data_IF_363468337738
#
_entry.id   IF_363468337738
#
_cell.length_a   1.000
_cell.length_b   1.000
_cell.length_c   1.000
_cell.angle_alpha   90.00
_cell.angle_beta   90.00
_cell.angle_gamma   90.00
#
_symmetry.space_group_name_H-M   'P 1'
#
loop_
_entity.id
_entity.type
_entity.pdbx_description
1 polymer ?
#
# COMPACT_ATOMS: atom_id res chain seq x y z
N UNK A 1 -16.75 -14.42 2.01
CA UNK A 1 -16.57 -12.63 2.17
C UNK A 1 -17.74 -12.17 3.19
N UNK A 2 -17.39 -11.24 3.76
CA UNK A 2 -18.04 -10.69 4.89
C UNK A 2 -18.46 -9.21 4.23
N UNK A 3 -19.78 -8.57 4.62
CA UNK A 3 -19.94 -6.97 4.15
C UNK A 3 -19.32 -6.39 5.44
N UNK A 4 -18.82 -4.99 4.53
CA UNK A 4 -18.08 -3.97 5.20
C UNK A 4 -18.91 -3.76 6.57
N UNK A 5 -20.28 -3.66 6.76
CA UNK A 5 -20.88 -2.65 8.10
C UNK A 5 -20.55 -4.03 9.22
N UNK A 6 -20.88 -5.68 8.99
CA UNK A 6 -20.24 -7.15 9.53
C UNK A 6 -19.26 -6.72 10.44
N UNK A 7 -18.35 -6.63 9.26
CA UNK A 7 -16.40 -6.74 9.74
C UNK A 7 -16.43 -5.62 10.61
N UNK A 8 -16.57 -4.32 10.40
CA UNK A 8 -16.46 -3.14 11.52
C UNK A 8 -17.19 -3.34 12.76
N UNK A 9 -18.31 -4.27 12.98
CA UNK A 9 -18.88 -4.34 14.10
C UNK A 9 -18.28 -5.12 15.01
N UNK A 10 -17.65 -6.53 14.28
CA UNK A 10 -16.81 -7.53 14.74
C UNK A 10 -15.18 -7.06 15.21
N UNK A 11 -14.81 -6.28 14.42
CA UNK A 11 -13.60 -5.12 14.99
C UNK A 11 -13.79 -4.44 16.08
N UNK A 12 -15.22 -3.65 15.88
CA UNK A 12 -14.91 -3.07 17.04
C UNK A 12 -15.09 -3.49 18.49
N UNK A 13 -16.10 -4.97 17.89
CA UNK A 13 -16.04 -5.78 19.36
C UNK A 13 -15.40 -6.35 19.98
N UNK A 14 -14.42 -6.25 19.45
CA UNK A 14 -13.00 -7.17 19.87
C UNK A 14 -11.95 -6.00 20.16
N UNK A 15 -12.32 -4.61 20.53
CA UNK A 15 -11.15 -3.69 20.17
C UNK A 15 -10.00 -3.34 19.12
N UNK A 16 -10.16 -3.37 17.70
CA UNK A 16 -9.69 -3.33 17.15
C UNK A 16 -10.09 -2.47 16.10
N UNK A 17 -8.98 -2.97 14.51
CA UNK A 17 -9.90 -2.04 13.67
C UNK A 17 -9.10 -2.67 12.66
N UNK A 18 -9.75 -2.00 11.01
CA UNK A 18 -9.27 -2.84 9.96
C UNK A 18 -7.90 -2.02 9.84
N UNK A 19 -7.06 -1.10 10.08
CA UNK A 19 -5.94 -0.42 9.80
C UNK A 19 -5.41 -1.59 10.83
N UNK A 20 -5.10 -2.03 11.86
CA UNK A 20 -4.98 -2.50 13.03
C UNK A 20 -3.84 -3.95 12.29
N UNK A 21 -5.32 -4.82 11.85
CA UNK A 21 -5.73 -6.54 11.06
C UNK A 21 -4.58 -6.14 10.38
N UNK A 22 -5.26 -5.25 9.22
CA UNK A 22 -4.52 -5.13 7.82
C UNK A 22 -3.09 -4.59 7.71
N UNK A 23 -3.41 -3.40 8.24
CA UNK A 23 -1.69 -2.56 8.04
C UNK A 23 -0.67 -3.01 9.14
N UNK A 24 -1.06 -3.34 9.91
CA UNK A 24 0.38 -3.72 10.82
C UNK A 24 0.70 -5.24 11.55
N UNK A 25 -0.28 -6.34 10.89
CA UNK A 25 -0.16 -7.70 10.85
C UNK A 25 0.58 -8.16 9.30
N UNK A 26 0.65 -7.50 8.12
CA UNK A 26 1.12 -7.76 7.09
C UNK A 26 2.49 -7.12 6.65
N UNK A 27 4.07 -7.12 6.09
CA UNK A 27 4.64 -6.80 5.67
C UNK A 27 4.41 -5.70 4.25
N UNK A 28 4.01 -6.49 3.68
CA UNK A 28 3.46 -6.72 2.20
C UNK A 28 2.23 -7.34 1.51
N UNK A 29 0.91 -6.99 1.46
CA UNK A 29 0.49 -7.68 0.16
C UNK A 29 0.43 -7.93 -1.29
N UNK A 30 0.59 -8.62 -1.79
CA UNK A 30 0.79 -9.17 -3.58
C UNK A 30 -0.11 -9.66 -3.91
N UNK A 31 -1.03 -8.84 -4.69
CA UNK A 31 -2.23 -9.79 -5.34
C UNK A 31 -2.13 -9.68 -6.63
N UNK A 32 -1.83 -10.99 -7.27
CA UNK A 32 -1.77 -12.04 -8.31
C UNK A 32 -3.07 -11.72 -9.37
N UNK A 33 -3.24 -10.98 -10.02
CA UNK A 33 -4.77 -10.98 -10.61
C UNK A 33 -4.59 -12.25 -11.69
N UNK A 34 -6.36 -13.01 -11.64
CA UNK A 34 -6.60 -14.28 -11.76
C UNK A 34 -6.21 -14.31 -13.25
N UNK A 35 -5.82 -16.07 -14.00
CA UNK A 35 -5.80 -15.69 -15.30
C UNK A 35 -6.88 -15.59 -16.25
N UNK A 36 -7.96 -15.67 -15.21
CA UNK A 36 -9.43 -15.44 -15.60
C UNK A 36 -9.50 -14.21 -16.53
N UNK A 37 -8.49 -12.86 -16.09
CA UNK A 37 -8.63 -11.80 -16.02
C UNK A 37 -7.58 -11.27 -16.75
N UNK A 38 -7.60 -11.39 -18.05
CA UNK A 38 -5.87 -10.89 -19.49
C UNK A 38 -5.46 -11.88 -19.96
N UNK A 39 -5.58 -13.31 -19.43
CA UNK A 39 -4.53 -14.13 -19.37
C UNK A 39 -5.66 -15.90 -19.94
N UNK A 40 -6.70 -15.44 -20.17
CA UNK A 40 -8.15 -16.56 -20.15
C UNK A 40 -7.53 -18.06 -20.71
N UNK A 41 -6.74 -17.74 -21.66
CA UNK A 41 -6.60 -19.26 -22.58
C UNK A 41 -5.64 -19.86 -21.67
N UNK A 42 -4.95 -19.71 -20.33
CA UNK A 42 -4.39 -20.13 -19.29
C UNK A 42 -5.06 -20.42 -18.00
N UNK A 43 -6.84 -20.00 -18.04
CA UNK A 43 -7.39 -20.34 -17.10
C UNK A 43 -8.45 -21.37 -17.21
N UNK A 44 -8.22 -22.90 -15.95
CA UNK A 44 -8.41 -23.84 -16.29
C UNK A 44 -8.81 -24.04 -14.90
N UNK A 45 -10.03 -25.45 -14.79
CA UNK A 45 -10.89 -25.90 -13.60
C UNK A 45 -10.37 -27.01 -13.38
N UNK A 46 -9.49 -27.73 -14.44
CA UNK A 46 -9.24 -28.98 -14.62
C UNK A 46 -8.04 -29.48 -13.78
N UNK A 47 -6.89 -28.95 -13.36
CA UNK A 47 -5.77 -28.77 -12.43
C UNK A 47 -5.58 -28.67 -11.35
N UNK A 48 -7.36 -28.47 -10.94
CA UNK A 48 -7.76 -28.10 -8.93
C UNK A 48 -8.88 -28.64 -9.35
N UNK A 49 -9.46 -29.28 -8.47
CA UNK A 49 -11.03 -30.03 -8.05
C UNK A 49 -11.58 -28.95 -7.16
N UNK A 50 -10.87 -28.30 -6.63
CA UNK A 50 -11.39 -27.43 -5.77
C UNK A 50 -11.85 -25.86 -6.14
N UNK A 51 -11.38 -25.77 -7.87
CA UNK A 51 -11.88 -24.63 -8.43
C UNK A 51 -13.25 -24.96 -9.11
N UNK A 52 -14.58 -24.63 -8.93
CA UNK A 52 -16.07 -24.94 -9.83
C UNK A 52 -16.24 -23.47 -10.40
N UNK A 53 -15.44 -22.27 -10.04
CA UNK A 53 -15.71 -20.95 -10.87
C UNK A 53 -15.26 -20.98 -12.36
N UNK A 54 -16.55 -20.66 -12.87
CA UNK A 54 -16.39 -19.64 -14.59
C UNK A 54 -15.44 -19.03 -14.34
N UNK A 55 -15.26 -18.33 -15.40
CA UNK A 55 -14.17 -16.95 -15.71
C UNK A 55 -14.56 -15.90 -15.59
N UNK A 56 -16.63 -15.38 -15.24
CA UNK A 56 -16.76 -14.70 -14.82
C UNK A 56 -17.14 -14.92 -12.79
N UNK A 57 -17.34 -15.86 -12.53
CA UNK A 57 -17.40 -15.84 -11.41
C UNK A 57 -15.46 -15.61 -10.53
N UNK A 58 -15.01 -15.99 -10.93
CA UNK A 58 -13.36 -16.15 -11.39
C UNK A 58 -12.91 -14.59 -10.90
N UNK A 59 -13.51 -13.74 -11.81
CA UNK A 59 -13.32 -12.58 -12.33
C UNK A 59 -13.70 -11.30 -11.10
N UNK A 60 -14.93 -11.81 -10.50
CA UNK A 60 -15.90 -11.05 -9.39
C UNK A 60 -15.29 -11.26 -8.16
N UNK A 61 -14.88 -12.62 -7.92
CA UNK A 61 -13.77 -13.14 -6.94
C UNK A 61 -13.01 -12.49 -6.37
N UNK A 62 -12.15 -12.35 -7.50
CA UNK A 62 -10.69 -11.71 -7.69
C UNK A 62 -10.95 -10.08 -7.66
N UNK A 63 -11.54 -9.49 -7.70
CA UNK A 63 -12.22 -7.80 -7.91
C UNK A 63 -12.50 -7.88 -6.33
N UNK A 64 -13.22 -8.30 -5.33
CA UNK A 64 -13.47 -8.64 -4.55
C UNK A 64 -12.53 -8.68 -2.94
N UNK A 65 -11.48 -10.09 -3.52
CA UNK A 65 -10.43 -10.13 -2.70
C UNK A 65 -9.46 -8.32 -3.45
N UNK A 66 -9.06 -8.17 -4.20
CA UNK A 66 -9.10 -6.69 -4.35
C UNK A 66 -8.68 -5.58 -3.66
N UNK A 67 -9.87 -5.47 -3.48
CA UNK A 67 -10.92 -4.60 -2.85
C UNK A 67 -11.00 -4.91 -1.08
N UNK A 68 -10.69 -5.82 -0.56
CA UNK A 68 -10.86 -6.26 0.92
C UNK A 68 -9.27 -5.54 1.34
N UNK A 69 -7.59 -5.38 0.32
CA UNK A 69 -6.82 -5.04 0.69
C UNK A 69 -6.37 -4.09 0.11
N UNK A 70 -7.81 -3.51 -0.57
CA UNK A 70 -7.19 -2.03 -1.24
C UNK A 70 -7.03 -0.76 0.29
N UNK A 71 -5.88 -0.12 0.50
CA UNK A 71 -5.54 0.90 1.69
C UNK A 71 -4.74 0.17 2.08
N UNK A 72 -4.07 -0.91 2.10
CA UNK A 72 -3.17 -1.84 2.53
C UNK A 72 -1.72 -0.84 2.25
N UNK A 73 -0.51 0.05 3.36
CA UNK A 73 0.36 0.57 2.86
C UNK A 73 1.51 -0.11 1.23
N UNK A 74 1.68 -1.21 1.39
CA UNK A 74 2.54 -2.07 0.54
C UNK A 74 1.43 -3.13 -0.37
N UNK A 75 0.42 -2.41 -0.60
CA UNK A 75 -0.69 -3.11 -1.95
C UNK A 75 -0.10 -3.57 -3.08
N UNK A 76 0.07 -4.34 -3.41
CA UNK A 76 0.26 -4.40 -5.20
C UNK A 76 -0.31 -5.00 -5.68
N UNK A 77 -0.90 -4.83 -7.14
CA UNK A 77 -1.80 -5.62 -8.05
C UNK A 77 -0.68 -5.86 -8.90
N UNK A 78 -0.83 -7.08 -9.36
CA UNK A 78 0.69 -7.57 -10.88
C UNK A 78 -0.68 -8.62 -11.58
N UNK A 79 -1.30 -7.28 -12.47
CA UNK A 79 -1.70 -7.72 -13.88
C UNK A 79 -1.34 -8.91 -14.44
N UNK A 80 -1.76 -9.36 -15.79
CA UNK A 80 -1.49 -10.17 -16.74
C UNK A 80 -1.34 -9.08 -17.93
N UNK A 81 -0.97 -8.21 -18.08
CA UNK A 81 -0.91 -7.22 -19.39
C UNK A 81 0.59 -7.62 -19.88
N UNK A 82 1.10 -8.17 -19.50
CA UNK A 82 2.48 -9.03 -19.95
C UNK A 82 2.66 -10.68 -19.56
N UNK A 83 4.18 -11.08 -20.54
CA UNK A 83 3.68 -12.48 -20.53
C UNK A 83 3.98 -13.03 -18.52
N UNK A 84 4.13 -14.16 -18.66
CA UNK A 84 4.02 -14.97 -16.98
C UNK A 84 5.37 -14.73 -16.84
N UNK A 85 6.40 -14.86 -17.14
CA UNK A 85 7.94 -14.60 -17.05
C UNK A 85 7.83 -13.11 -16.18
N UNK A 86 7.73 -11.93 -17.20
CA UNK A 86 7.80 -10.79 -16.29
C UNK A 86 6.85 -10.60 -15.54
N UNK A 87 5.68 -11.19 -15.23
CA UNK A 87 4.34 -10.66 -14.14
C UNK A 87 5.31 -11.65 -13.10
N UNK A 88 6.10 -12.67 -13.12
CA UNK A 88 7.08 -13.57 -12.26
C UNK A 88 8.36 -12.38 -11.37
N UNK A 89 8.73 -11.59 -12.36
CA UNK A 89 9.86 -11.10 -11.85
C UNK A 89 9.55 -9.68 -11.26
N UNK A 90 8.30 -9.57 -11.58
CA UNK A 90 7.81 -8.05 -11.48
C UNK A 90 7.11 -8.85 -9.42
N UNK A 91 6.53 -9.54 -9.24
CA UNK A 91 6.65 -10.12 -7.75
C UNK A 91 7.93 -10.18 -7.42
N UNK A 92 8.79 -10.93 -8.05
CA UNK A 92 10.48 -11.32 -7.08
C UNK A 92 11.06 -9.91 -6.59
N UNK A 93 10.42 -8.69 -7.93
CA UNK A 93 11.21 -7.24 -7.84
C UNK A 93 10.28 -6.79 -6.13
N UNK A 94 9.10 -6.72 -5.74
CA UNK A 94 8.13 -6.20 -4.97
C UNK A 94 8.61 -7.13 -3.86
N UNK A 95 9.03 -8.34 -3.86
CA UNK A 95 9.31 -9.06 -2.35
C UNK A 95 10.69 -9.06 -2.21
N UNK A 96 11.65 -8.53 -3.25
CA UNK A 96 12.77 -7.78 -2.94
C UNK A 96 12.92 -6.42 -2.20
N UNK A 97 12.15 -5.46 -2.74
CA UNK A 97 11.52 -4.11 -1.90
C UNK A 97 11.32 -4.74 -0.43
N UNK A 98 10.69 -5.41 -0.07
CA UNK A 98 9.94 -5.44 1.06
C UNK A 98 11.11 -6.06 1.97
N UNK A 99 11.81 -7.29 1.47
CA UNK A 99 12.99 -7.64 2.27
C UNK A 99 14.37 -6.55 2.45
N UNK A 100 14.15 -4.97 2.09
CA UNK A 100 15.11 -4.77 1.93
C UNK A 100 16.32 -5.21 1.57
N UNK A 101 16.09 -5.74 0.00
CA UNK A 101 17.47 -5.94 -1.05
C UNK A 101 17.51 -4.61 -1.87
N UNK A 102 18.44 -4.71 -2.19
CA UNK A 102 19.61 -3.12 -3.29
C UNK A 102 18.28 -3.31 -4.13
N UNK A 103 17.87 -2.58 -4.65
CA UNK A 103 17.11 -2.62 -5.62
C UNK A 103 17.55 -1.47 -6.77
N UNK A 104 17.42 -1.90 -7.98
CA UNK A 104 17.42 -0.21 -8.88
C UNK A 104 16.76 0.49 -8.63
N UNK A 105 16.95 1.98 -8.78
CA UNK A 105 16.50 3.13 -8.61
C UNK A 105 15.03 3.16 -9.87
N UNK A 106 13.84 2.43 -9.10
CA UNK A 106 12.91 2.67 -10.16
C UNK A 106 12.12 4.27 -10.50
N UNK A 107 12.19 4.81 -11.62
CA UNK A 107 11.07 6.30 -11.76
C UNK A 107 9.88 6.33 -10.78
N UNK A 108 9.87 7.01 -10.03
CA UNK A 108 8.46 7.28 -9.65
C UNK A 108 7.65 8.67 -10.54
N UNK A 109 6.81 8.26 -11.35
CA UNK A 109 6.17 9.45 -11.49
C UNK A 109 4.88 9.82 -10.79
N UNK A 110 4.65 11.07 -10.44
CA UNK A 110 3.54 11.73 -9.59
C UNK A 110 2.86 12.85 -10.67
N UNK A 111 1.69 12.61 -10.28
CA UNK A 111 0.73 13.60 -11.45
C UNK A 111 0.01 14.82 -10.41
N UNK A 112 -0.21 15.91 -11.02
CA UNK A 112 -1.56 16.73 -10.04
C UNK A 112 -2.46 16.30 -11.34
N UNK A 113 -3.75 15.88 -10.22
CA UNK A 113 -4.88 15.35 -10.90
C UNK A 113 -5.82 16.57 -10.71
N UNK A 114 -6.90 16.98 -11.31
CA UNK A 114 -7.98 17.62 -11.11
C UNK A 114 -9.53 16.69 -11.19
N UNK A 115 -10.19 16.51 -10.09
CA UNK A 115 -11.12 15.33 -9.70
C UNK A 115 -12.46 16.11 -10.59
N UNK A 116 -12.93 15.63 -11.27
CA UNK A 116 -14.07 15.94 -12.07
C UNK A 116 -15.49 15.18 -11.81
N UNK A 117 -15.34 14.55 -11.00
CA UNK A 117 -16.16 13.68 -10.38
C UNK A 117 -15.91 12.66 -9.38
N UNK A 118 -17.04 12.26 -8.48
CA UNK A 118 -16.71 10.79 -7.21
C UNK A 118 -16.20 9.70 -7.76
N UNK A 119 -15.07 9.03 -6.92
CA UNK A 119 -14.11 7.91 -7.29
C UNK A 119 -14.96 6.93 -6.28
N UNK A 120 -15.85 5.75 -7.21
CA UNK A 120 -16.52 4.53 -5.99
C UNK A 120 -15.48 3.81 -5.77
N UNK A 121 -15.40 3.02 -4.29
CA UNK A 121 -14.71 2.50 -3.59
C UNK A 121 -13.79 2.62 -2.99
N UNK A 122 -13.38 3.87 -2.08
CA UNK A 122 -12.46 4.84 -2.11
C UNK A 122 -12.18 4.30 -0.73
N UNK A 123 -10.73 3.80 -0.28
CA UNK A 123 -10.54 3.54 1.42
C UNK A 123 -9.18 4.93 1.23
N UNK A 124 -10.00 5.45 2.83
CA UNK A 124 -9.29 6.74 3.03
C UNK A 124 -8.35 6.36 4.26
N UNK A 125 -7.33 6.90 4.01
CA UNK A 125 -6.40 7.06 5.92
C UNK A 125 -5.42 8.48 5.36
N UNK A 126 -5.95 9.22 6.75
CA UNK A 126 -5.13 9.89 7.31
C UNK A 126 -3.38 9.34 7.41
N UNK A 127 -2.57 10.43 6.94
CA UNK A 127 -1.12 10.37 6.75
C UNK A 127 -0.66 11.02 7.55
N UNK A 128 0.28 11.25 8.79
CA UNK A 128 1.19 11.86 9.15
C UNK A 128 2.43 11.84 8.68
N UNK A 129 3.41 12.48 8.40
CA UNK A 129 4.85 11.70 7.86
C UNK A 129 6.18 13.15 8.54
N UNK A 130 6.62 12.79 9.15
CA UNK A 130 7.77 13.89 9.90
C UNK A 130 9.18 13.32 9.66
N UNK A 131 9.80 13.87 9.10
CA UNK A 131 11.55 13.49 9.22
C UNK A 131 12.16 13.96 9.72
N UNK A 132 13.15 12.54 10.46
CA UNK A 132 14.00 12.91 11.20
C UNK A 132 15.75 13.06 11.12
N UNK A 133 16.37 13.81 11.68
CA UNK A 133 17.51 14.54 11.61
C UNK A 133 18.44 13.21 11.12
N UNK A 134 19.15 12.83 10.07
CA UNK A 134 19.66 11.90 9.29
C UNK A 134 21.03 12.21 8.79
N UNK A 135 21.97 11.39 8.73
CA UNK A 135 23.24 11.92 7.87
C UNK A 135 23.08 11.96 6.82
N UNK A 136 23.78 12.70 6.33
CA UNK A 136 24.09 12.85 4.57
C UNK A 136 23.78 11.27 3.63
N UNK A 137 23.07 11.14 2.60
CA UNK A 137 22.74 10.08 1.53
C UNK A 137 21.48 9.10 2.57
N UNK A 138 21.13 9.63 3.51
CA UNK A 138 20.03 8.62 4.41
C UNK A 138 18.93 9.68 4.46
N UNK A 139 17.67 9.15 4.28
CA UNK A 139 16.51 9.89 4.49
C UNK A 139 15.79 8.84 5.78
N UNK A 140 15.47 9.80 7.02
CA UNK A 140 14.82 8.51 8.09
C UNK A 140 13.35 9.62 8.26
N UNK A 141 12.66 8.62 8.57
CA UNK A 141 10.79 9.52 8.66
C UNK A 141 10.11 8.36 9.38
N UNK A 142 9.28 9.25 10.05
CA UNK A 142 8.07 8.70 10.77
C UNK A 142 6.77 8.80 10.23
N UNK A 143 6.09 7.73 10.06
CA UNK A 143 4.60 8.00 9.64
C UNK A 143 3.87 7.32 10.48
N UNK A 144 2.64 8.32 10.96
CA UNK A 144 1.40 7.79 11.61
C UNK A 144 0.71 7.54 10.20
N UNK A 145 -0.41 6.52 10.49
CA UNK A 145 -1.08 6.08 9.31
C UNK A 145 -2.47 5.07 10.03
N UNK A 146 -3.54 5.99 9.77
CA UNK A 146 -4.84 5.41 10.01
C UNK A 146 -6.07 6.18 9.77
N UNK A 147 -7.13 5.95 10.46
CA UNK A 147 -8.60 6.53 10.43
C UNK A 147 -8.85 6.81 11.42
N UNK A 148 -9.98 7.58 11.82
CA UNK A 148 -10.63 8.25 12.75
C UNK A 148 -9.70 7.83 14.67
N UNK A 149 -8.85 8.25 14.56
CA UNK A 149 -8.22 7.96 16.09
C UNK A 149 -7.41 6.47 15.79
N UNK A 150 -7.74 5.41 15.43
CA UNK A 150 -7.12 4.24 15.27
C UNK A 150 -5.76 4.17 14.02
N UNK A 151 -4.55 4.39 14.88
CA UNK A 151 -3.32 4.54 13.96
C UNK A 151 -2.69 3.34 14.11
N UNK A 152 -1.70 3.05 13.27
CA UNK A 152 -0.34 2.62 12.62
C UNK A 152 0.90 3.25 12.91
N UNK A 153 1.91 2.93 13.29
CA UNK A 153 3.21 4.17 13.39
C UNK A 153 4.07 3.28 13.04
N UNK A 154 5.32 3.57 11.55
CA UNK A 154 6.26 2.87 10.60
C UNK A 154 7.52 4.19 10.70
N UNK A 155 8.79 3.57 10.92
CA UNK A 155 9.94 4.42 11.07
C UNK A 155 10.75 3.79 9.84
N UNK A 156 11.05 4.55 8.93
CA UNK A 156 11.00 4.12 7.49
C UNK A 156 12.73 4.87 7.02
N UNK A 157 13.93 4.49 6.80
CA UNK A 157 15.28 4.32 6.55
C UNK A 157 14.85 3.93 4.94
N UNK A 158 15.88 5.24 4.43
CA UNK A 158 15.82 5.49 2.75
C UNK A 158 17.46 5.47 2.91
N UNK A 159 18.69 4.55 2.22
CA UNK A 159 19.78 4.47 1.94
C UNK A 159 20.14 4.31 0.62
N UNK A 160 20.63 5.69 0.14
CA UNK A 160 21.31 5.43 -1.32
C UNK A 160 22.55 4.80 -1.32
N UNK A 161 23.05 3.39 -1.78
CA UNK A 161 23.62 2.75 -1.70
C UNK A 161 24.58 2.97 -2.54
N UNK A 162 24.47 3.53 -4.07
CA UNK A 162 24.88 3.66 -5.41
C UNK A 162 24.33 4.55 -6.35
N UNK A 163 24.89 5.11 -7.08
CA UNK A 163 23.58 6.00 -7.95
C UNK A 163 23.06 5.07 -9.13
N UNK A 164 22.80 3.98 -8.90
CA UNK A 164 21.86 3.12 -9.53
C UNK A 164 20.60 2.83 -8.23
N UNK A 165 21.36 2.69 -6.91
CA UNK A 165 20.36 1.40 -6.42
C UNK A 165 20.23 2.29 -4.88
N UNK A 166 19.39 1.82 -4.19
CA UNK A 166 18.92 2.49 -3.06
C UNK A 166 18.20 0.69 -2.10
N UNK A 167 18.53 1.28 -0.78
CA UNK A 167 18.50 0.75 0.49
C UNK A 167 16.71 1.24 1.00
N UNK A 168 15.35 0.53 1.21
CA UNK A 168 14.09 0.97 1.91
C UNK A 168 14.34 -0.08 2.80
N UNK A 169 14.16 0.79 4.00
CA UNK A 169 13.81 -0.22 5.32
C UNK A 169 12.32 0.06 6.06
N UNK A 170 11.53 -0.47 6.66
CA UNK A 170 10.48 -0.21 7.06
C UNK A 170 10.37 -1.07 8.34
N UNK A 171 9.80 -0.16 9.54
CA UNK A 171 9.83 -1.15 10.71
C UNK A 171 8.49 -0.37 11.52
N UNK A 172 7.69 -1.35 11.67
CA UNK A 172 6.63 -1.20 12.54
C UNK A 172 6.70 -0.34 13.69
N UNK A 173 6.79 0.27 15.12
CA UNK A 173 6.68 0.96 15.87
C UNK A 173 5.25 1.13 16.75
N UNK A 174 5.70 1.23 18.14
CA UNK A 174 4.68 1.22 18.93
C UNK A 174 4.19 3.06 19.03
N UNK A 175 3.03 2.90 19.72
CA UNK A 175 2.69 4.83 19.84
C UNK A 175 4.13 5.51 20.47
N UNK A 176 4.35 4.57 21.89
CA UNK A 176 5.49 5.37 22.69
C UNK A 176 6.69 5.85 22.04
N UNK A 177 7.45 4.99 21.36
CA UNK A 177 8.66 4.51 20.32
C UNK A 177 8.66 6.14 19.20
N UNK A 178 7.22 6.22 18.80
CA UNK A 178 6.77 7.10 17.74
C UNK A 178 7.21 8.83 18.80
N UNK A 179 6.48 8.67 19.71
CA UNK A 179 6.36 10.07 20.25
C UNK A 179 8.02 10.48 20.34
N UNK A 180 8.40 9.59 21.08
CA UNK A 180 9.68 9.56 21.51
C UNK A 180 10.50 10.20 20.54
N UNK A 181 10.67 9.29 19.19
CA UNK A 181 11.44 9.52 18.01
C UNK A 181 11.00 10.51 17.51
N UNK A 182 10.02 11.84 17.74
CA UNK A 182 9.51 12.47 17.36
C UNK A 182 10.74 13.59 17.72
N UNK A 183 11.14 13.87 18.90
CA UNK A 183 11.64 14.59 19.31
C UNK A 183 13.57 15.08 19.02
N UNK A 184 13.25 13.61 17.57
CA UNK A 184 14.43 14.01 16.97
C UNK A 184 13.98 14.66 15.32
N UNK A 185 13.05 15.45 15.21
CA UNK A 185 12.64 16.13 13.95
C UNK A 185 13.49 16.65 13.80
N UNK A 186 13.54 16.68 12.05
CA UNK A 186 14.82 17.93 11.37
C UNK A 186 14.32 19.23 11.80
N UNK A 187 14.22 20.34 12.27
CA UNK A 187 13.87 21.54 11.88
C UNK A 187 14.43 22.21 10.63
N UNK A 188 14.66 21.87 9.82
CA UNK A 188 14.74 22.59 8.66
C UNK A 188 13.36 21.32 7.26
N UNK A 189 12.64 20.61 7.69
CA UNK A 189 11.71 19.68 7.01
C UNK A 189 10.23 19.65 7.41
N UNK A 190 9.60 19.93 6.78
CA UNK A 190 7.91 20.32 7.13
C UNK A 190 7.62 18.71 7.55
N UNK A 191 6.51 18.72 8.06
CA UNK A 191 5.77 17.59 8.77
C UNK A 191 4.73 17.51 7.65
N UNK A 192 4.89 16.33 6.93
CA UNK A 192 3.32 15.96 5.70
C UNK A 192 2.17 15.64 6.47
N UNK A 193 1.01 16.50 6.13
CA UNK A 193 -0.02 15.68 6.45
C UNK A 193 -1.06 15.44 5.67
N UNK A 194 -2.01 14.29 5.09
CA UNK A 194 -2.31 14.41 3.72
C UNK A 194 -3.64 13.65 4.10
N UNK A 195 -4.29 13.37 3.62
CA UNK A 195 -6.18 12.35 3.36
C UNK A 195 -5.21 11.36 1.98
N UNK A 196 -5.12 10.31 2.08
CA UNK A 196 -4.69 9.13 1.10
C UNK A 196 -5.97 9.02 0.73
N UNK A 197 -6.33 8.61 -0.62
CA UNK A 197 -7.52 7.77 -0.86
C UNK A 197 -7.23 6.96 -1.77
N UNK A 198 -7.23 5.67 -1.58
CA UNK A 198 -7.09 4.27 -2.07
C UNK A 198 -8.03 3.44 -3.06
N UNK A 199 -7.82 3.20 -4.47
CA UNK A 199 -9.16 3.21 -5.38
C UNK A 199 -8.17 2.24 -6.35
N UNK A 200 -8.99 1.02 -6.85
CA UNK A 200 -9.34 0.52 -8.28
C UNK A 200 -9.79 1.31 -8.62
N UNK A 201 -8.70 1.64 -10.40
CA UNK A 201 -9.83 2.04 -11.51
C UNK A 201 -9.13 1.12 -12.74
N UNK A 202 -10.20 0.48 -13.65
CA UNK A 202 -9.43 0.03 -14.45
C UNK A 202 -8.91 -0.88 -14.11
N UNK A 203 -8.64 -1.84 -13.40
CA UNK A 203 -7.96 -2.70 -12.64
C UNK A 203 -6.62 -2.38 -12.33
N UNK A 204 -5.94 -1.05 -12.55
CA UNK A 204 -4.96 -0.91 -11.65
C UNK A 204 -5.37 -0.32 -9.94
N UNK A 205 -4.60 0.12 -9.19
CA UNK A 205 -4.09 0.60 -7.87
C UNK A 205 -4.06 1.69 -8.03
N UNK A 206 -4.39 2.86 -7.69
CA UNK A 206 -4.02 4.13 -7.16
C UNK A 206 -4.18 4.41 -5.93
N UNK A 207 -3.38 5.21 -5.58
CA UNK A 207 -3.25 6.42 -4.78
C UNK A 207 -3.29 7.95 -5.08
N UNK A 208 -4.45 8.31 -4.05
CA UNK A 208 -4.98 10.06 -4.46
C UNK A 208 -4.70 10.77 -2.82
N UNK A 209 -3.19 11.30 -3.00
CA UNK A 209 -3.31 12.23 -1.68
C UNK A 209 -3.44 13.63 -1.98
N UNK A 210 -4.42 13.90 -0.92
CA UNK A 210 -4.73 15.36 -0.26
C UNK A 210 -4.17 16.20 0.64
N UNK A 211 -3.01 16.73 0.42
CA UNK A 211 -2.19 17.60 1.38
C UNK A 211 -2.82 18.75 1.92
N UNK A 212 -2.64 18.48 3.13
CA UNK A 212 -3.48 19.53 4.47
C UNK A 212 -1.85 20.64 4.91
N UNK A 213 -0.58 20.01 5.03
CA UNK A 213 0.14 20.00 5.26
C UNK A 213 1.31 20.07 4.80
N UNK A 214 2.36 20.68 4.51
CA UNK A 214 2.70 22.09 4.41
C UNK A 214 1.12 22.49 3.02
N UNK A 215 1.16 23.80 3.44
CA UNK A 215 0.10 24.16 2.31
C UNK A 215 0.76 24.40 1.40
N UNK A 216 1.04 23.84 0.49
CA UNK A 216 1.51 24.31 -1.37
C UNK A 216 0.40 25.72 -1.76
N UNK A 217 0.84 26.45 -1.98
CA UNK A 217 0.30 28.15 -2.70
C UNK A 217 0.88 27.36 -4.01
N UNK A 218 0.29 26.19 -4.71
CA UNK A 218 0.12 26.55 -6.18
C UNK A 218 0.21 27.48 -7.52
#
# INVERSE_FOLDING_TARGET
YMKPEMWEKITASVGTSTSMLRDHRYDAVLHLVSAADGAEKYYTTCNNRQRTEGLTLARELDKKVINAWTGHPHFRVINNHEDFNNKLHRVLNEISNVLGIPQPIVEERKYIVELTGEIPGVIESEITQTYLVAEPGCEVRLRRRGWQGKYVYVHTTKRRISDTEKLETERPINNNLYGSLLQQADPYRNTISKVRKSFIWKGQYFELDNYFKPVKNL
#
